data_IF_952394808555
#
_entry.id   IF_952394808555
#
_cell.length_a   1.000
_cell.length_b   1.000
_cell.length_c   1.000
_cell.angle_alpha   90.00
_cell.angle_beta   90.00
_cell.angle_gamma   90.00
#
_symmetry.space_group_name_H-M   'P 1'
#
loop_
_entity.id
_entity.type
_entity.pdbx_description
1 polymer ?
#
# COMPACT_ATOMS: atom_id res chain seq x y z
N UNK A 1 -2.68 -3.61 -15.46
CA UNK A 1 -1.92 -4.53 -14.61
C UNK A 1 -2.70 -4.36 -13.28
N UNK A 2 -2.90 -6.07 -13.18
CA UNK A 2 -3.49 -6.50 -11.63
C UNK A 2 -2.63 -6.57 -10.56
N UNK A 3 -2.76 -5.39 -9.71
CA UNK A 3 -2.18 -4.97 -8.68
C UNK A 3 -2.64 -5.15 -7.40
N UNK A 4 -2.02 -5.70 -6.01
CA UNK A 4 -2.62 -5.05 -4.90
C UNK A 4 -3.06 -3.49 -4.32
N UNK A 5 -4.14 -3.45 -3.88
CA UNK A 5 -4.74 -2.00 -3.49
C UNK A 5 -3.66 -1.27 -3.00
N UNK A 6 -2.62 -1.72 -1.94
CA UNK A 6 -1.01 -1.00 -2.02
C UNK A 6 -0.15 -0.76 -3.05
N UNK A 7 -0.03 -1.62 -4.01
CA UNK A 7 0.93 -1.87 -5.04
C UNK A 7 0.32 -0.56 -5.94
N UNK A 8 -1.48 -0.33 -6.17
CA UNK A 8 -1.97 0.87 -6.86
C UNK A 8 -1.87 1.99 -6.37
N UNK A 9 -1.54 1.69 -4.95
CA UNK A 9 -1.66 3.45 -3.94
C UNK A 9 -0.41 3.65 -4.49
N UNK A 10 0.80 2.98 -4.32
CA UNK A 10 2.04 2.94 -4.44
C UNK A 10 2.68 3.67 -6.14
N UNK A 11 1.72 3.21 -6.93
CA UNK A 11 1.92 3.46 -7.99
C UNK A 11 1.45 4.99 -8.42
N UNK A 12 0.27 5.23 -7.45
CA UNK A 12 -0.98 6.33 -8.23
C UNK A 12 0.47 7.73 -6.99
N UNK A 13 0.93 7.33 -6.29
CA UNK A 13 1.85 8.18 -5.74
C UNK A 13 3.14 8.58 -7.22
N UNK A 14 3.25 7.41 -7.36
CA UNK A 14 4.62 7.65 -8.09
C UNK A 14 4.18 8.39 -9.55
N UNK A 15 3.10 8.09 -10.13
CA UNK A 15 2.20 8.61 -11.04
C UNK A 15 2.32 10.34 -10.73
N UNK A 16 1.81 10.46 -9.50
CA UNK A 16 1.84 11.48 -9.16
C UNK A 16 2.95 12.94 -8.74
N UNK A 17 3.93 12.41 -8.06
CA UNK A 17 5.11 12.62 -8.11
C UNK A 17 6.17 12.49 -9.11
N UNK A 18 5.98 12.10 -9.62
CA UNK A 18 7.35 11.38 -11.05
C UNK A 18 8.56 10.91 -10.12
N UNK A 19 8.15 10.53 -9.07
CA UNK A 19 9.16 9.84 -8.49
C UNK A 19 8.97 8.55 -7.59
N UNK A 20 9.96 7.54 -7.65
CA UNK A 20 9.54 6.40 -7.16
C UNK A 20 9.48 6.47 -5.64
N UNK A 21 8.38 5.81 -4.61
CA UNK A 21 7.92 5.80 -3.41
C UNK A 21 9.16 5.62 -2.71
N UNK A 22 9.57 5.71 -1.73
CA UNK A 22 10.78 5.80 -1.04
C UNK A 22 10.25 6.32 0.71
N UNK A 23 9.85 4.80 1.12
CA UNK A 23 9.07 5.12 2.50
C UNK A 23 10.23 5.78 3.58
N UNK A 24 9.52 6.69 4.59
CA UNK A 24 10.97 7.55 4.61
C UNK A 24 11.16 6.89 6.25
N UNK A 25 12.05 7.30 7.25
CA UNK A 25 12.20 6.78 8.59
C UNK A 25 11.47 7.47 9.23
N UNK A 26 10.51 7.69 8.98
CA UNK A 26 8.81 8.08 9.98
C UNK A 26 8.12 7.49 9.67
N UNK A 27 8.25 6.80 8.09
CA UNK A 27 6.70 6.06 7.62
C UNK A 27 6.76 4.56 8.11
N UNK A 28 8.08 4.03 8.60
CA UNK A 28 7.71 2.57 9.77
C UNK A 28 7.17 2.66 10.81
N UNK A 29 7.51 3.44 11.73
CA UNK A 29 7.09 3.62 12.99
C UNK A 29 5.78 4.58 12.95
N UNK A 30 5.37 5.38 11.95
CA UNK A 30 4.10 5.31 11.70
C UNK A 30 2.52 4.35 11.43
N UNK A 31 3.63 3.55 10.58
CA UNK A 31 2.56 2.50 9.95
C UNK A 31 2.93 0.91 10.90
N UNK A 32 3.70 0.98 12.05
CA UNK A 32 3.93 -0.33 12.93
C UNK A 32 4.70 -1.33 11.65
N UNK A 33 5.41 -1.32 10.62
CA UNK A 33 5.74 -2.37 9.95
C UNK A 33 7.70 -2.12 9.66
N UNK A 34 8.09 -2.83 9.16
CA UNK A 34 9.55 -2.91 8.38
C UNK A 34 9.14 -2.71 7.25
N UNK A 35 10.47 -2.56 6.55
CA UNK A 35 10.59 -2.46 5.06
C UNK A 35 10.26 -3.76 4.54
N UNK A 36 10.59 -4.50 5.16
CA UNK A 36 10.44 -6.32 4.28
C UNK A 36 9.07 -6.00 4.42
N UNK A 37 8.52 -6.29 5.46
CA UNK A 37 6.91 -6.36 5.92
C UNK A 37 6.15 -5.59 4.82
N UNK A 38 6.70 -4.39 4.71
CA UNK A 38 6.05 -3.61 3.65
C UNK A 38 5.42 -3.60 2.24
N UNK A 39 6.92 -4.02 1.80
CA UNK A 39 7.10 -4.69 0.17
C UNK A 39 6.38 -5.83 -0.01
N UNK A 40 6.36 -7.23 0.93
CA UNK A 40 5.50 -8.16 0.96
C UNK A 40 3.92 -7.89 0.64
N UNK A 41 3.76 -6.61 1.08
CA UNK A 41 2.38 -6.63 1.23
C UNK A 41 2.19 -5.95 -0.07
N UNK A 42 3.09 -4.77 -0.47
CA UNK A 42 2.94 -4.35 -2.03
C UNK A 42 2.72 -5.41 -3.45
N UNK A 43 3.58 -6.06 -2.55
CA UNK A 43 3.64 -7.64 -3.69
C UNK A 43 2.69 -8.37 -3.58
N UNK A 44 1.78 -8.30 -2.70
CA UNK A 44 0.33 -9.58 -2.24
C UNK A 44 1.43 -11.20 -1.83
N UNK A 45 2.53 -10.64 -1.37
CA UNK A 45 2.93 -11.73 -0.87
C UNK A 45 2.75 -12.41 0.34
N UNK A 46 2.00 -11.52 1.03
CA UNK A 46 1.11 -11.93 2.46
C UNK A 46 0.37 -10.73 2.67
N UNK A 47 -0.29 -11.50 3.40
CA UNK A 47 -1.70 -10.53 4.19
C UNK A 47 -1.84 -9.25 5.24
N UNK A 48 -2.44 -8.39 4.90
CA UNK A 48 -1.87 -7.31 6.02
C UNK A 48 -2.64 -7.91 6.94
N UNK A 49 -2.23 -7.97 8.54
CA UNK A 49 -2.65 -8.12 9.75
C UNK A 49 -4.13 -6.95 9.84
N UNK A 50 -5.31 -7.01 11.08
CA UNK A 50 -6.03 -5.69 11.11
C UNK A 50 -5.66 -4.70 11.33
N UNK A 51 -4.44 -4.51 12.10
CA UNK A 51 -3.62 -3.67 12.41
C UNK A 51 -2.95 -2.76 11.57
N UNK A 52 -2.14 -3.43 11.35
CA UNK A 52 -1.22 -3.32 9.90
C UNK A 52 -2.43 -2.75 8.47
N UNK A 53 -3.48 -2.83 8.31
CA UNK A 53 -4.35 -2.97 7.40
C UNK A 53 -5.30 -1.39 7.74
N UNK A 54 -5.37 -0.86 9.11
CA UNK A 54 -6.01 0.30 9.90
C UNK A 54 -4.53 1.24 9.46
N UNK A 55 -3.74 1.00 10.31
CA UNK A 55 -2.39 1.94 9.75
C UNK A 55 -2.44 2.28 8.08
N UNK A 56 -1.93 1.28 7.23
CA UNK A 56 -2.01 1.51 6.08
C UNK A 56 -3.18 2.23 5.39
N UNK A 57 -4.20 2.22 5.95
CA UNK A 57 -5.76 2.93 5.19
C UNK A 57 -5.26 4.07 5.51
N UNK A 58 -4.81 4.51 7.01
CA UNK A 58 -4.87 5.90 7.35
C UNK A 58 -3.80 6.59 6.38
N UNK A 59 -2.67 5.90 6.37
CA UNK A 59 -1.51 6.69 5.95
C UNK A 59 -1.56 6.96 4.31
N UNK A 60 -2.77 5.99 3.39
CA UNK A 60 -2.44 6.47 2.32
C UNK A 60 -3.66 6.68 2.04
N UNK A 61 -4.61 6.96 2.65
CA UNK A 61 -6.46 7.37 2.26
C UNK A 61 -7.13 6.33 2.04
N UNK A 62 -7.21 4.99 2.05
CA UNK A 62 -7.64 4.11 1.54
C UNK A 62 -9.09 3.28 2.34
N UNK A 63 -9.96 3.13 1.68
CA UNK A 63 -10.85 2.34 2.54
C UNK A 63 -10.58 1.12 3.11
N UNK A 64 -10.65 0.63 4.64
CA UNK A 64 -9.55 -0.47 5.56
C UNK A 64 -10.14 -1.64 4.58
N UNK A 65 -11.42 -1.95 3.94
CA UNK A 65 -11.79 -3.53 3.56
C UNK A 65 -11.32 -3.78 2.15
N UNK A 66 -10.87 -2.38 1.30
CA UNK A 66 -10.18 -2.80 0.23
C UNK A 66 -8.46 -3.31 0.38
N UNK A 67 -8.17 -2.90 1.60
CA UNK A 67 -6.54 -3.52 1.77
C UNK A 67 -6.51 -5.15 1.73
N UNK A 68 -8.15 -5.64 2.33
CA UNK A 68 -8.49 -7.09 2.52
C UNK A 68 -8.76 -7.45 1.16
N UNK A 69 -8.49 -6.99 -0.22
CA UNK A 69 -9.36 -7.30 -1.15
C UNK A 69 -7.50 -7.89 -2.04
N UNK A 70 -7.44 -8.53 -2.01
CA UNK A 70 -6.08 -8.90 -2.87
C UNK A 70 -6.49 -9.71 -4.09
N UNK A 71 -7.61 -9.28 -4.26
CA UNK A 71 -7.85 -9.60 -5.95
C UNK A 71 -7.78 -8.23 -6.48
N UNK A 72 -6.96 -8.30 -7.72
CA UNK A 72 -6.19 -7.18 -8.41
C UNK A 72 -7.42 -6.04 -8.85
N UNK A 73 -7.23 -5.26 -8.23
CA UNK A 73 -8.24 -3.72 -8.57
C UNK A 73 -7.47 -2.91 -10.11
N UNK A 74 -8.39 -2.80 -10.87
CA UNK A 74 -7.98 -2.56 -12.24
C UNK A 74 -7.73 -1.00 -11.76
N UNK A 75 -6.51 -0.14 -12.29
CA UNK A 75 -5.90 1.39 -12.33
C UNK A 75 -6.95 1.91 -13.04
N UNK A 76 -7.82 2.58 -12.26
CA UNK A 76 -8.43 3.56 -13.19
C UNK A 76 -7.87 4.62 -13.36
N UNK A 77 -8.05 4.41 -15.22
CA UNK A 77 -7.34 5.61 -16.22
C UNK A 77 -7.86 6.26 -16.00
N UNK A 78 -7.08 7.67 -15.79
CA UNK A 78 -8.15 9.20 -16.07
C UNK A 78 -7.51 9.29 -17.35
#
# INVERSE_FOLDING_TARGET
MLGTPLQTAVQSFEDKYLTKFQPTTKFYPYVGINRIRFWQLVEGKKRPTYDEAVSLSKYFGLPLEVLFNQNPTPLARK
#
